data_IF_290995676823
#
_entry.id   IF_290995676823
#
_cell.length_a   1.000
_cell.length_b   1.000
_cell.length_c   1.000
_cell.angle_alpha   90.00
_cell.angle_beta   90.00
_cell.angle_gamma   90.00
#
_symmetry.space_group_name_H-M   'P 1'
#
loop_
_entity.id
_entity.type
_entity.pdbx_description
1 polymer ?
#
# COMPACT_ATOMS: atom_id res chain seq x y z
N UNK A 1 -5.03 -6.90 31.50
CA UNK A 1 -4.70 -7.28 29.81
C UNK A 1 -6.11 -7.23 29.00
N UNK A 2 -7.09 -6.06 29.31
CA UNK A 2 -7.65 -5.46 28.36
C UNK A 2 -7.57 -4.03 27.97
N UNK A 3 -6.36 -3.96 28.77
CA UNK A 3 -6.30 -2.47 28.28
C UNK A 3 -5.31 -2.19 27.20
N UNK A 4 -4.18 -3.11 27.02
CA UNK A 4 -3.64 -3.31 25.42
C UNK A 4 -3.72 -3.79 24.59
N UNK A 5 -5.10 -4.76 24.90
CA UNK A 5 -6.05 -4.75 23.25
C UNK A 5 -6.62 -3.71 23.29
N UNK A 6 -7.71 -2.95 23.68
CA UNK A 6 -8.23 -1.98 23.53
C UNK A 6 -7.08 -0.83 22.67
N UNK A 7 -6.02 -0.44 23.67
CA UNK A 7 -4.90 0.40 22.74
C UNK A 7 -4.67 0.18 21.42
N UNK A 8 -4.40 -1.45 20.95
CA UNK A 8 -3.75 -1.80 19.80
C UNK A 8 -5.03 -1.76 18.67
N UNK A 9 -6.57 -2.24 18.98
CA UNK A 9 -7.54 -1.92 18.42
C UNK A 9 -7.90 -0.66 18.18
N UNK A 10 -7.73 0.64 18.91
CA UNK A 10 -7.56 1.74 18.76
C UNK A 10 -6.46 2.45 17.74
N UNK A 11 -5.51 2.16 18.06
CA UNK A 11 -4.28 2.32 16.99
C UNK A 11 -4.13 1.70 15.59
N UNK A 12 -4.96 0.62 15.51
CA UNK A 12 -5.63 -0.49 14.05
C UNK A 12 -6.84 0.64 13.65
N UNK A 13 -7.37 0.76 13.95
CA UNK A 13 -8.45 2.13 13.51
C UNK A 13 -8.26 3.49 13.30
N UNK A 14 -7.11 3.81 13.71
CA UNK A 14 -6.73 5.40 13.52
C UNK A 14 -7.78 6.09 14.10
N UNK A 15 -8.25 5.47 15.43
CA UNK A 15 -9.17 6.36 16.11
C UNK A 15 -9.09 7.47 17.38
N UNK A 16 -7.60 7.23 17.63
CA UNK A 16 -6.78 8.48 17.83
C UNK A 16 -6.13 9.59 17.34
N UNK A 17 -6.49 9.16 15.95
CA UNK A 17 -5.53 10.11 14.74
C UNK A 17 -3.93 9.87 14.38
N UNK A 18 -3.65 8.30 15.42
CA UNK A 18 -2.40 7.64 14.71
C UNK A 18 -2.57 6.36 14.85
N UNK A 19 -1.53 5.41 13.98
CA UNK A 19 -1.58 4.21 13.73
C UNK A 19 -0.82 3.61 14.07
N UNK A 20 -0.32 2.09 14.14
CA UNK A 20 0.57 1.36 15.09
C UNK A 20 1.42 1.53 13.61
N UNK A 21 2.97 1.83 14.31
CA UNK A 21 4.06 2.16 13.30
C UNK A 21 5.25 1.32 14.32
N UNK A 22 5.74 0.20 14.20
CA UNK A 22 7.07 -0.25 14.54
C UNK A 22 8.57 0.40 13.79
N UNK A 23 8.82 1.45 14.65
CA UNK A 23 10.11 1.98 14.34
C UNK A 23 11.41 1.07 15.57
N UNK A 24 11.58 0.79 16.51
CA UNK A 24 11.85 -0.23 16.99
C UNK A 24 12.47 -0.82 16.68
N UNK A 25 11.65 -2.37 15.90
CA UNK A 25 11.78 -3.64 15.53
C UNK A 25 11.80 -3.85 14.22
N UNK A 26 12.09 -3.07 13.10
CA UNK A 26 12.14 -3.53 11.57
C UNK A 26 11.83 -4.58 11.17
N UNK A 27 11.51 -5.21 10.66
CA UNK A 27 11.02 -6.42 9.26
C UNK A 27 12.24 -6.53 8.66
N UNK A 28 12.54 -7.61 7.91
CA UNK A 28 13.26 -7.96 6.95
C UNK A 28 13.28 -8.93 5.96
N UNK A 29 13.10 -8.51 4.63
CA UNK A 29 12.43 -8.85 3.79
C UNK A 29 13.67 -9.94 3.36
N UNK A 30 12.88 -11.71 3.28
CA UNK A 30 14.08 -12.82 2.95
C UNK A 30 13.45 -13.62 2.01
N UNK A 31 12.29 -13.07 1.48
CA UNK A 31 11.80 -14.21 0.34
C UNK A 31 11.68 -13.21 -1.05
N UNK A 32 11.59 -13.93 -2.20
CA UNK A 32 11.75 -13.01 -3.45
C UNK A 32 10.48 -13.32 -3.72
N UNK A 33 9.86 -13.04 -5.09
CA UNK A 33 8.82 -12.97 -5.83
C UNK A 33 7.98 -14.68 -5.84
N UNK A 34 6.72 -14.59 -6.15
CA UNK A 34 6.05 -15.84 -5.74
C UNK A 34 6.26 -16.36 -7.18
N UNK A 35 6.73 -17.82 -7.25
CA UNK A 35 7.02 -18.70 -8.36
C UNK A 35 6.25 -19.40 -8.47
N UNK A 36 4.82 -19.09 -9.40
CA UNK A 36 3.65 -19.69 -9.79
C UNK A 36 3.87 -20.94 -10.23
N UNK A 37 5.59 -21.09 -10.82
CA UNK A 37 5.78 -22.35 -11.75
C UNK A 37 5.75 -23.86 -10.55
N UNK A 38 5.98 -23.23 -9.28
CA UNK A 38 6.53 -24.26 -8.57
C UNK A 38 4.91 -24.28 -7.60
N UNK A 39 4.41 -25.58 -7.80
CA UNK A 39 2.95 -26.22 -7.45
C UNK A 39 3.26 -27.16 -6.69
N UNK A 40 4.09 -27.15 -5.62
CA UNK A 40 4.63 -28.26 -5.23
C UNK A 40 4.03 -28.44 -3.26
N UNK A 41 3.66 -28.87 -3.28
CA UNK A 41 2.63 -29.29 -1.78
C UNK A 41 4.16 -28.47 -0.50
N UNK A 42 5.54 -28.63 -0.82
CA UNK A 42 6.23 -28.65 0.13
C UNK A 42 7.17 -27.37 0.25
N UNK A 43 6.86 -26.51 -1.43
CA UNK A 43 7.55 -25.24 -1.95
C UNK A 43 6.35 -24.23 -1.59
N UNK A 44 6.30 -23.22 -0.91
CA UNK A 44 5.42 -22.45 -0.44
C UNK A 44 5.63 -21.45 -1.99
N UNK A 45 6.58 -21.51 -3.34
CA UNK A 45 6.35 -20.57 -4.09
C UNK A 45 7.46 -19.55 -3.83
N UNK A 46 8.35 -19.23 -2.88
CA UNK A 46 8.93 -18.44 -2.79
C UNK A 46 10.28 -18.53 -2.44
N UNK A 47 11.19 -18.14 -3.59
CA UNK A 47 12.49 -18.23 -3.35
C UNK A 47 13.08 -17.52 -2.39
N UNK A 48 14.24 -17.77 -1.50
CA UNK A 48 15.00 -17.08 -0.61
C UNK A 48 15.89 -16.11 -1.58
N UNK A 49 16.04 -14.63 -1.08
CA UNK A 49 16.27 -13.42 -1.53
C UNK A 49 17.98 -13.60 -1.51
N UNK A 50 18.43 -13.22 -2.81
CA UNK A 50 20.24 -13.33 -2.57
C UNK A 50 20.99 -12.65 -1.19
N UNK A 51 21.86 -12.42 -0.45
CA UNK A 51 22.28 -12.23 0.63
C UNK A 51 22.20 -10.52 0.22
N UNK A 52 22.44 -10.36 -0.68
CA UNK A 52 22.77 -8.67 -0.81
C UNK A 52 21.55 -7.72 -1.61
N UNK A 53 20.80 -8.51 -1.62
CA UNK A 53 18.80 -8.33 -2.10
C UNK A 53 18.27 -8.33 -0.53
N UNK A 54 18.32 -8.60 0.74
CA UNK A 54 17.67 -9.05 1.56
C UNK A 54 17.67 -7.12 2.18
N UNK A 55 16.58 -6.81 2.60
CA UNK A 55 16.37 -5.21 3.41
C UNK A 55 15.72 -5.20 4.30
N UNK A 56 15.96 -4.62 5.58
CA UNK A 56 14.90 -4.06 6.45
C UNK A 56 13.95 -2.74 5.83
N UNK A 57 12.80 -2.72 6.44
CA UNK A 57 11.71 -2.17 6.52
C UNK A 57 10.84 -1.74 7.33
N UNK A 58 10.26 -0.67 8.05
CA UNK A 58 9.23 -0.24 9.12
C UNK A 58 7.91 -1.17 8.55
N UNK A 59 6.99 -1.12 9.70
CA UNK A 59 5.69 -1.97 9.27
C UNK A 59 4.54 -0.73 10.07
N UNK A 60 3.98 -0.43 9.48
CA UNK A 60 2.54 0.33 9.28
C UNK A 60 1.73 -0.60 9.70
N UNK A 61 0.94 -0.70 10.73
CA UNK A 61 -0.58 -1.00 10.95
C UNK A 61 -1.34 -0.24 10.77
N UNK A 62 -2.87 -0.64 9.54
CA UNK A 62 -3.91 0.56 10.00
C UNK A 62 -4.78 -0.81 9.68
N UNK A 63 -6.30 -0.43 9.77
CA UNK A 63 -7.47 -1.66 9.54
C UNK A 63 -8.53 -0.22 8.59
N UNK A 64 -8.42 -0.44 7.24
CA UNK A 64 -9.30 0.03 6.60
C UNK A 64 -11.13 -0.33 6.95
N UNK A 65 -11.92 0.60 6.77
CA UNK A 65 -13.18 0.51 6.84
C UNK A 65 -14.08 -0.56 6.02
N UNK A 66 -14.30 -1.31 7.32
CA UNK A 66 -15.16 -2.29 6.46
C UNK A 66 -16.54 -2.69 5.84
N UNK A 67 -16.38 -2.33 4.59
CA UNK A 67 -18.03 -1.93 4.08
C UNK A 67 -18.91 -3.25 3.85
N UNK A 68 -18.00 -4.96 3.60
CA UNK A 68 -19.35 -6.06 4.10
C UNK A 68 -20.66 -5.59 4.90
N UNK A 69 -19.96 -4.69 6.08
CA UNK A 69 -21.00 -4.83 6.75
C UNK A 69 -22.55 -3.51 6.84
N UNK A 70 -21.97 -2.80 5.42
CA UNK A 70 -23.02 -2.27 5.32
C UNK A 70 -23.66 -2.28 4.16
N UNK A 71 -25.25 -3.49 4.38
CA UNK A 71 -26.10 -4.03 3.35
C UNK A 71 -26.05 -2.75 2.23
N UNK A 72 -26.99 -4.22 1.17
CA UNK A 72 -27.17 -2.90 -0.55
C UNK A 72 -27.42 -2.05 -0.53
N UNK A 73 -28.31 -1.03 0.44
CA UNK A 73 -29.09 0.13 0.66
C UNK A 73 -28.07 1.06 1.44
N UNK A 74 -27.04 1.65 0.28
CA UNK A 74 -26.59 2.51 1.28
C UNK A 74 -27.08 4.30 0.83
N UNK A 75 -27.77 4.43 2.05
CA UNK A 75 -28.37 6.25 1.80
C UNK A 75 -26.82 6.93 1.78
N UNK A 76 -27.30 7.90 1.29
CA UNK A 76 -26.31 9.11 0.73
C UNK A 76 -25.55 9.47 2.23
N UNK A 77 -26.19 9.82 3.32
CA UNK A 77 -25.70 9.97 4.43
C UNK A 77 -24.95 8.88 5.21
N UNK A 78 -25.22 7.96 5.29
CA UNK A 78 -24.21 7.05 5.33
C UNK A 78 -23.06 6.72 4.30
N UNK A 79 -22.85 6.81 3.43
CA UNK A 79 -21.74 6.80 2.32
C UNK A 79 -20.93 8.33 2.55
N UNK A 80 -21.44 9.07 2.92
CA UNK A 80 -20.64 10.33 3.54
C UNK A 80 -19.71 9.67 4.50
N UNK A 81 -20.47 9.67 5.86
CA UNK A 81 -19.78 8.85 6.80
C UNK A 81 -18.96 8.00 6.79
N UNK A 82 -19.08 7.16 6.07
CA UNK A 82 -18.12 5.89 5.68
C UNK A 82 -16.98 7.08 4.96
N UNK A 83 -17.10 7.65 4.00
CA UNK A 83 -15.64 8.27 3.15
C UNK A 83 -14.95 9.02 4.24
N UNK A 84 -15.77 10.01 5.21
CA UNK A 84 -15.19 10.50 6.34
C UNK A 84 -14.15 9.94 7.45
N UNK A 85 -15.08 8.78 7.94
CA UNK A 85 -14.12 7.73 8.54
C UNK A 85 -12.79 7.33 7.66
N UNK A 86 -12.69 7.14 6.44
CA UNK A 86 -11.83 6.21 5.40
C UNK A 86 -10.73 7.64 5.38
N UNK A 87 -11.13 8.71 5.33
CA UNK A 87 -10.04 9.89 5.42
C UNK A 87 -9.77 9.86 6.81
N UNK A 88 -10.25 9.89 7.61
CA UNK A 88 -9.76 10.11 9.15
C UNK A 88 -8.33 9.35 9.53
N UNK A 89 -8.55 7.65 8.74
CA UNK A 89 -7.38 6.89 8.98
C UNK A 89 -6.56 6.87 7.86
N UNK A 90 -6.53 7.45 6.75
CA UNK A 90 -5.68 7.58 5.87
C UNK A 90 -5.12 9.19 6.16
N UNK A 91 -5.48 9.94 6.81
CA UNK A 91 -4.75 10.81 7.23
C UNK A 91 -4.00 10.56 8.49
N UNK A 92 -4.52 9.24 9.30
CA UNK A 92 -3.76 8.92 10.81
C UNK A 92 -2.63 7.82 10.45
N UNK A 93 -2.91 7.37 9.30
CA UNK A 93 -1.17 6.78 8.63
C UNK A 93 -0.43 7.62 8.43
N UNK A 94 -0.74 8.93 7.46
CA UNK A 94 0.23 9.61 6.90
C UNK A 94 0.91 10.83 8.37
N UNK A 95 0.36 11.11 9.09
CA UNK A 95 0.93 11.81 10.05
C UNK A 95 1.65 10.93 11.31
N UNK A 96 0.98 9.53 11.13
CA UNK A 96 2.07 8.49 12.15
C UNK A 96 3.61 8.55 11.33
N UNK A 97 3.45 8.42 10.29
CA UNK A 97 4.72 8.64 9.46
C UNK A 97 5.28 9.81 9.21
N UNK A 98 4.73 11.16 9.26
CA UNK A 98 5.77 13.10 9.40
C UNK A 98 5.88 12.60 10.65
N UNK A 99 4.80 12.41 11.73
CA UNK A 99 5.66 11.89 13.07
C UNK A 99 7.14 11.33 13.73
N UNK A 100 7.14 10.33 12.85
CA UNK A 100 8.37 9.29 12.60
C UNK A 100 9.61 9.92 11.95
N UNK A 101 9.18 10.95 11.60
CA UNK A 101 10.05 11.22 10.01
C UNK A 101 10.25 10.23 9.20
N UNK A 102 9.18 9.40 8.91
CA UNK A 102 9.56 8.45 7.25
C UNK A 102 9.05 9.18 6.22
N UNK A 103 9.78 9.06 5.51
CA UNK A 103 9.80 9.90 4.30
C UNK A 103 9.52 9.25 2.53
N UNK A 104 10.29 7.86 2.88
CA UNK A 104 10.13 6.99 1.94
C UNK A 104 8.34 6.09 2.05
N UNK A 105 8.03 5.85 1.94
CA UNK A 105 6.49 5.56 2.08
C UNK A 105 5.86 4.61 0.75
N UNK A 106 5.52 2.58 1.02
CA UNK A 106 4.93 1.92 0.34
C UNK A 106 3.54 1.87 0.56
N UNK A 107 2.11 2.18 0.20
CA UNK A 107 1.30 2.00 0.09
C UNK A 107 0.65 0.86 -0.10
N UNK A 108 -0.49 0.31 -0.23
CA UNK A 108 -1.56 -0.03 -0.88
C UNK A 108 -2.96 0.57 -1.44
N UNK A 109 -3.83 -0.26 -2.16
CA UNK A 109 -5.00 -0.29 -2.24
C UNK A 109 -6.02 -0.45 -1.30
N UNK A 110 -5.89 0.33 -0.28
CA UNK A 110 -5.98 0.16 1.47
C UNK A 110 -7.74 -0.15 1.63
N UNK A 111 -8.39 -1.22 1.96
CA UNK A 111 -9.27 -2.01 2.11
C UNK A 111 -10.27 -2.24 0.55
N UNK A 112 -9.44 -1.91 -0.51
CA UNK A 112 -10.05 -2.22 -1.85
C UNK A 112 -10.57 -3.55 -2.49
N UNK A 113 -9.73 -4.60 -1.72
CA UNK A 113 -10.26 -6.01 -1.61
C UNK A 113 -11.54 -6.20 -0.80
N UNK A 114 -10.87 -7.70 -0.08
CA UNK A 114 -12.33 -7.90 0.90
C UNK A 114 -13.26 -6.75 1.58
N UNK A 115 -12.52 -5.75 2.38
CA UNK A 115 -13.70 -5.08 2.21
C UNK A 115 -14.10 -4.25 1.73
N UNK A 116 -14.32 -4.17 0.37
CA UNK A 116 -15.13 -3.66 -0.45
C UNK A 116 -15.12 -2.14 -0.51
N UNK A 117 -13.94 -1.56 0.00
CA UNK A 117 -14.13 -0.15 -0.10
C UNK A 117 -13.54 0.14 -1.87
N UNK A 118 -14.19 1.37 -2.61
CA UNK A 118 -14.09 1.86 -4.32
C UNK A 118 -12.50 1.94 -4.48
N UNK A 119 -11.57 1.78 -5.04
CA UNK A 119 -10.63 1.77 -5.32
C UNK A 119 -10.25 3.40 -5.32
N UNK A 120 -11.27 4.38 -6.63
CA UNK A 120 -11.48 5.56 -7.02
C UNK A 120 -11.24 6.54 -5.89
N UNK A 121 -12.85 6.16 -4.46
CA UNK A 121 -12.80 6.81 -3.56
C UNK A 121 -11.67 7.08 -2.27
N UNK A 122 -11.01 5.80 -2.25
CA UNK A 122 -9.81 5.31 -1.67
C UNK A 122 -8.55 6.23 -2.24
N UNK A 123 -8.26 6.23 -3.77
CA UNK A 123 -6.97 6.86 -3.89
C UNK A 123 -7.49 8.76 -4.06
N UNK A 124 -8.47 9.28 -4.37
CA UNK A 124 -8.77 10.72 -4.17
C UNK A 124 -8.84 11.09 -3.00
N UNK A 125 -8.91 10.22 -2.32
CA UNK A 125 -8.83 10.49 -0.36
C UNK A 125 -6.95 10.79 -0.10
N UNK A 126 -6.43 9.31 -0.88
CA UNK A 126 -4.64 9.63 -0.48
C UNK A 126 -4.26 10.67 -1.29
N UNK A 127 -4.44 10.92 -2.35
CA UNK A 127 -4.11 12.18 -3.33
C UNK A 127 -4.45 13.43 -2.49
N UNK A 128 -5.14 13.91 -2.19
CA UNK A 128 -5.91 15.32 -1.58
C UNK A 128 -4.68 15.59 -0.35
N UNK A 129 -4.93 14.10 0.52
CA UNK A 129 -4.46 14.27 1.82
C UNK A 129 -2.55 13.74 2.16
N UNK A 130 -2.26 13.84 0.65
CA UNK A 130 -0.58 13.40 0.46
C UNK A 130 -0.41 15.03 0.02
N UNK A 131 -1.27 15.57 -1.01
CA UNK A 131 -1.00 16.88 -1.70
C UNK A 131 -0.75 18.05 -0.36
N UNK A 132 -1.81 17.77 0.27
CA UNK A 132 -1.71 18.73 1.95
C UNK A 132 -0.25 18.86 2.52
N UNK A 133 0.44 17.76 2.06
CA UNK A 133 1.62 17.23 3.10
C UNK A 133 2.98 17.09 2.38
N UNK A 134 2.65 17.37 1.14
CA UNK A 134 3.86 16.85 0.12
C UNK A 134 5.29 16.80 0.64
N UNK A 135 5.61 18.21 1.21
CA UNK A 135 6.86 18.29 1.20
C UNK A 135 7.33 17.22 2.44
N UNK A 136 6.66 16.60 3.39
CA UNK A 136 7.24 15.47 4.42
C UNK A 136 7.64 14.00 3.62
N UNK A 137 7.26 14.16 2.42
CA UNK A 137 7.63 12.64 1.70
C UNK A 137 8.39 13.43 0.39
N UNK A 138 9.43 12.42 0.82
CA UNK A 138 10.53 12.14 -0.94
C UNK A 138 10.12 11.01 -1.37
N UNK A 139 9.36 10.23 -1.67
CA UNK A 139 8.71 9.15 -2.14
C UNK A 139 7.38 9.01 -1.71
N UNK A 140 6.22 8.41 -2.03
CA UNK A 140 5.16 7.68 -1.80
C UNK A 140 4.83 6.90 -2.74
N UNK A 141 5.37 5.97 -2.96
CA UNK A 141 4.44 4.38 -3.96
C UNK A 141 3.27 3.76 -3.19
N UNK A 142 2.15 3.72 -4.57
CA UNK A 142 0.49 2.34 -4.46
C UNK A 142 1.59 1.37 -4.95
N UNK A 143 1.86 0.11 -4.26
CA UNK A 143 2.01 -1.39 -4.79
C UNK A 143 0.63 -1.68 -4.57
N UNK A 144 0.32 -1.89 -5.75
CA UNK A 144 -1.12 -2.44 -6.10
C UNK A 144 -0.83 -3.86 -6.76
N UNK A 145 -1.34 -4.94 -6.07
CA UNK A 145 -0.95 -6.08 -7.17
C UNK A 145 -2.45 -6.43 -7.58
N UNK A 146 -2.50 -6.59 -8.74
CA UNK A 146 -3.40 -7.52 -9.37
C UNK A 146 -3.04 -8.83 -10.03
N UNK A 147 -3.87 -9.73 -9.13
CA UNK A 147 -3.92 -10.94 -9.28
C UNK A 147 -4.29 -11.77 -10.89
N UNK A 148 -4.87 -10.93 -11.55
CA UNK A 148 -5.63 -11.57 -12.59
C UNK A 148 -6.81 -11.61 -12.52
N UNK A 149 -7.66 -11.58 -11.23
CA UNK A 149 -8.80 -12.00 -10.57
C UNK A 149 -9.40 -10.84 -9.33
N UNK A 150 -10.86 -10.56 -9.82
CA UNK A 150 -11.35 -9.56 -8.28
C UNK A 150 -11.09 -8.44 -9.25
N UNK A 151 -11.36 -7.31 -8.00
CA UNK A 151 -11.83 -6.03 -9.02
C UNK A 151 -10.75 -5.23 -8.88
N UNK A 152 -10.39 -4.64 -10.18
CA UNK A 152 -9.17 -3.82 -10.56
C UNK A 152 -9.26 -2.44 -9.95
N UNK A 153 -7.78 -2.70 -9.14
CA UNK A 153 -7.66 -1.64 -8.32
C UNK A 153 -6.34 -0.61 -8.73
N UNK A 154 -5.77 -1.24 -9.71
CA UNK A 154 -5.00 -0.08 -10.13
C UNK A 154 -5.19 0.40 -11.19
N UNK A 155 -6.08 0.81 -11.94
CA UNK A 155 -6.27 1.52 -13.08
C UNK A 155 -7.22 3.02 -11.98
N UNK A 156 -7.49 2.75 -11.11
CA UNK A 156 -8.13 3.65 -10.37
C UNK A 156 -7.40 5.00 -9.85
N UNK A 157 -6.16 3.88 -8.75
CA UNK A 157 -5.21 4.66 -8.29
C UNK A 157 -4.65 5.75 -9.68
N UNK A 158 -3.88 4.79 -10.64
CA UNK A 158 -3.25 5.27 -12.14
C UNK A 158 -3.75 6.52 -12.96
N UNK A 159 -5.22 6.51 -13.10
CA UNK A 159 -5.58 7.25 -13.55
C UNK A 159 -5.94 9.01 -12.06
N UNK A 160 -5.97 8.91 -10.90
CA UNK A 160 -5.52 9.99 -9.99
C UNK A 160 -4.40 10.31 -9.99
N UNK A 161 -3.63 9.56 -9.75
CA UNK A 161 -2.00 10.00 -9.65
C UNK A 161 -1.69 10.66 -11.31
N UNK A 162 -2.22 10.01 -12.04
CA UNK A 162 -1.83 10.18 -13.42
C UNK A 162 -1.50 12.30 -13.48
N UNK A 163 -0.41 12.61 -13.85
CA UNK A 163 0.38 13.98 -13.72
C UNK A 163 0.52 14.64 -12.34
N UNK A 164 0.29 13.56 -11.14
CA UNK A 164 0.67 14.44 -10.10
C UNK A 164 2.16 14.05 -9.93
N UNK A 165 2.34 15.81 -10.26
CA UNK A 165 4.04 15.88 -10.03
C UNK A 165 4.14 17.04 -9.08
N UNK A 166 3.77 16.57 -7.76
CA UNK A 166 4.59 18.00 -6.51
C UNK A 166 5.71 18.52 -7.06
N UNK A 167 5.14 19.64 -7.42
CA UNK A 167 6.10 20.81 -8.18
C UNK A 167 7.32 20.83 -8.03
N UNK A 168 8.26 20.91 -9.28
CA UNK A 168 9.60 20.73 -9.72
C UNK A 168 10.27 20.19 -9.19
N UNK A 169 11.00 19.16 -10.34
CA UNK A 169 12.55 18.40 -10.05
C UNK A 169 13.22 17.38 -9.33
N UNK A 170 12.03 16.49 -8.39
CA UNK A 170 11.92 15.24 -7.27
C UNK A 170 11.49 14.03 -8.00
N UNK A 171 10.12 14.03 -8.07
CA UNK A 171 9.57 12.53 -8.10
C UNK A 171 9.09 12.00 -8.89
N UNK A 172 9.96 11.44 -9.86
CA UNK A 172 9.96 10.30 -10.74
C UNK A 172 8.81 9.18 -10.51
N UNK A 173 7.94 9.42 -11.14
CA UNK A 173 6.69 8.04 -11.49
C UNK A 173 7.69 6.70 -11.81
N UNK A 174 8.19 5.60 -10.82
CA UNK A 174 8.76 4.55 -11.53
C UNK A 174 7.46 3.45 -11.82
N UNK A 175 6.93 3.31 -12.59
CA UNK A 175 5.98 2.46 -12.71
C UNK A 175 7.01 1.12 -13.22
N UNK A 176 6.88 0.00 -11.77
CA UNK A 176 8.14 -1.15 -11.90
C UNK A 176 7.75 -2.10 -12.03
N UNK A 177 6.60 -2.53 -13.21
CA UNK A 177 6.30 -4.10 -13.81
C UNK A 177 6.65 -3.98 -14.62
N UNK A 178 7.62 -3.48 -15.73
CA UNK A 178 8.87 -3.64 -16.73
C UNK A 178 10.25 -4.12 -16.12
N UNK A 179 10.79 -4.91 -14.41
CA UNK A 179 12.03 -4.52 -14.36
C UNK A 179 12.27 -6.16 -13.41
N UNK A 180 10.90 -6.83 -12.69
CA UNK A 180 11.06 -7.95 -11.94
C UNK A 180 11.12 -9.52 -12.55
N UNK A 181 10.15 -9.40 -13.90
CA UNK A 181 9.94 -10.56 -14.15
C UNK A 181 10.20 -11.14 -15.31
N UNK A 182 11.59 -10.66 -16.13
CA UNK A 182 12.01 -11.23 -17.80
C UNK A 182 13.15 -12.07 -16.74
N UNK A 183 13.22 -13.61 -17.25
CA UNK A 183 14.84 -13.80 -17.63
C UNK A 183 15.62 -12.99 -18.37
N UNK A 184 17.21 -12.63 -18.56
CA UNK A 184 17.57 -12.26 -20.03
C UNK A 184 17.33 -13.51 -20.79
N UNK A 185 16.73 -12.46 -21.77
CA UNK A 185 16.96 -13.84 -22.98
C UNK A 185 18.42 -13.74 -23.51
N UNK A 186 19.14 -14.77 -23.99
CA UNK A 186 20.49 -14.75 -24.05
C UNK A 186 20.54 -14.36 -26.12
N UNK A 187 21.00 -13.18 -26.14
CA UNK A 187 21.20 -12.88 -27.41
C UNK A 187 22.01 -13.80 -27.92
N UNK A 188 21.58 -14.73 -29.21
CA UNK A 188 22.75 -15.59 -30.03
C UNK A 188 23.07 -14.59 -30.51
N UNK A 189 24.75 -14.25 -30.31
CA UNK A 189 25.90 -13.65 -31.32
C UNK A 189 25.63 -14.21 -32.48
N UNK A 190 25.56 -13.42 -33.74
CA UNK A 190 25.87 -13.68 -34.94
C UNK A 190 27.21 -13.65 -35.14
N UNK A 191 27.79 -15.01 -35.55
CA UNK A 191 29.43 -14.92 -35.90
C UNK A 191 28.95 -14.49 -37.19
N UNK A 192 30.04 -13.55 -37.43
CA UNK A 192 30.26 -13.10 -38.63
C UNK A 192 31.05 -14.11 -40.01
#
# INVERSE_FOLDING_TARGET
MLSTHLLMTNFLNGSEGRVYLDTASPRVCIRGPEDLTKNDYYDIGYETLPEDSVFPFMELRAAAVDRRRCGQFISKKFNRKFLDDMRCRIIAQLVTLIDAGVRHVILSAFGCGAFRNPANNVAVIYREEIEKRATHFDVVVFAIFHAGYGPDNFTPFQKVFLGFNGDDDCAKFVCSCEGFCTPPRQVRQKKC
#
